data_IF_567645990642
#
_entry.id   IF_567645990642
#
_cell.length_a   1.000
_cell.length_b   1.000
_cell.length_c   1.000
_cell.angle_alpha   90.00
_cell.angle_beta   90.00
_cell.angle_gamma   90.00
#
_symmetry.space_group_name_H-M   'P 1'
#
loop_
_entity.id
_entity.type
_entity.pdbx_description
1 polymer ?
#
# COMPACT_ATOMS: atom_id res chain seq x y z
N UNK A 1 23.47 49.13 -18.37
CA UNK A 1 22.13 47.84 -17.94
C UNK A 1 23.05 46.54 -16.86
N UNK A 2 22.79 46.52 -15.57
CA UNK A 2 23.54 45.86 -14.96
C UNK A 2 21.97 44.53 -14.55
N UNK A 3 22.19 43.12 -15.08
CA UNK A 3 21.27 42.24 -14.92
C UNK A 3 21.37 41.60 -13.27
N UNK A 4 20.55 41.64 -11.78
CA UNK A 4 20.46 41.17 -10.70
C UNK A 4 20.23 39.82 -11.45
N UNK A 5 21.20 38.79 -11.42
CA UNK A 5 20.76 37.55 -11.45
C UNK A 5 20.28 37.09 -10.19
N UNK A 6 19.11 37.16 -9.93
CA UNK A 6 18.58 36.09 -8.44
C UNK A 6 18.92 35.03 -8.42
N UNK A 7 19.71 34.00 -8.41
CA UNK A 7 20.04 32.57 -8.11
C UNK A 7 18.79 32.73 -6.63
N UNK A 8 17.90 31.93 -6.73
CA UNK A 8 17.15 31.06 -5.58
C UNK A 8 17.61 30.02 -5.17
N UNK A 9 18.63 30.00 -4.76
CA UNK A 9 19.08 28.61 -4.19
C UNK A 9 18.14 28.55 -2.73
N UNK A 10 16.91 27.54 -3.72
CA UNK A 10 15.99 26.85 -2.37
C UNK A 10 17.02 25.26 -1.45
N UNK A 11 17.67 25.85 -0.84
CA UNK A 11 17.90 24.94 0.14
C UNK A 11 17.38 24.24 0.80
N UNK A 12 16.47 23.16 0.14
CA UNK A 12 15.60 22.38 1.28
C UNK A 12 16.51 21.36 1.69
N UNK A 13 17.07 21.89 2.95
CA UNK A 13 17.70 20.93 3.98
C UNK A 13 15.94 20.17 4.69
N UNK A 14 16.09 18.72 3.62
CA UNK A 14 15.15 17.93 3.89
C UNK A 14 15.91 16.90 4.68
N UNK A 15 15.41 17.10 6.28
CA UNK A 15 16.08 15.92 7.15
C UNK A 15 15.08 14.62 6.74
N UNK A 16 15.05 14.07 5.60
CA UNK A 16 14.46 12.80 5.25
C UNK A 16 14.92 11.87 5.57
N UNK A 17 16.21 11.26 6.73
CA UNK A 17 16.88 11.06 7.06
C UNK A 17 16.90 10.42 8.07
N UNK A 18 15.21 9.31 8.41
CA UNK A 18 15.14 8.57 9.56
C UNK A 18 15.69 7.29 9.09
N UNK A 19 16.75 6.53 9.43
CA UNK A 19 16.67 5.07 9.50
C UNK A 19 15.31 4.25 9.37
N UNK A 20 15.39 3.72 8.33
CA UNK A 20 14.06 2.53 8.04
C UNK A 20 14.17 1.69 9.00
N UNK A 21 15.44 1.21 9.65
CA UNK A 21 15.56 0.57 10.81
C UNK A 21 14.44 0.92 12.45
N UNK A 22 14.93 1.84 12.28
CA UNK A 22 14.13 2.78 13.78
C UNK A 22 13.05 3.04 13.43
N UNK A 23 12.64 3.73 12.13
CA UNK A 23 11.20 4.39 11.78
C UNK A 23 10.06 3.72 11.96
N UNK A 24 9.16 4.00 12.57
CA UNK A 24 8.31 3.32 13.45
C UNK A 24 6.96 2.36 12.60
N UNK A 25 6.49 1.08 13.00
CA UNK A 25 5.78 0.46 12.51
C UNK A 25 4.86 -0.11 13.39
N UNK A 26 4.44 0.51 14.25
CA UNK A 26 3.25 0.97 15.27
C UNK A 26 1.56 1.14 14.88
N UNK A 27 0.83 0.22 15.21
CA UNK A 27 -0.37 0.25 14.47
C UNK A 27 -1.16 1.79 14.25
N UNK A 28 -1.68 2.03 13.26
CA UNK A 28 -2.57 3.76 13.36
C UNK A 28 -3.83 3.63 13.80
N UNK A 29 -3.89 2.48 14.34
CA UNK A 29 -5.38 2.28 15.28
C UNK A 29 -6.86 2.34 14.62
N UNK A 30 -6.44 2.59 12.95
CA UNK A 30 -8.15 3.05 12.34
C UNK A 30 -8.33 1.40 11.67
N UNK A 31 -7.49 0.35 11.86
CA UNK A 31 -8.43 -0.63 11.24
C UNK A 31 -9.10 -1.30 12.21
N UNK A 32 -10.44 -1.58 12.04
CA UNK A 32 -11.39 -2.52 13.22
C UNK A 32 -10.60 -3.60 13.53
N UNK A 33 -10.59 -3.82 14.61
CA UNK A 33 -10.05 -4.78 15.66
C UNK A 33 -10.96 -6.01 15.76
N UNK A 34 -9.92 -7.08 14.82
CA UNK A 34 -10.58 -8.52 14.98
C UNK A 34 -11.19 -9.14 15.95
N UNK A 35 -10.75 -8.65 17.13
CA UNK A 35 -11.58 -9.01 18.40
C UNK A 35 -12.86 -8.64 18.33
N UNK A 36 -13.31 -7.69 17.92
CA UNK A 36 -14.64 -6.66 17.92
C UNK A 36 -15.82 -6.97 16.89
N UNK A 37 -14.70 -6.85 15.49
CA UNK A 37 -15.58 -6.94 14.25
C UNK A 37 -15.23 -8.54 13.76
N UNK A 38 -16.33 -9.26 14.06
CA UNK A 38 -16.89 -9.86 13.30
C UNK A 38 -17.13 -10.51 11.89
N UNK A 39 -17.81 -9.34 11.19
CA UNK A 39 -18.16 -9.47 9.99
C UNK A 39 -16.67 -9.72 9.08
N UNK A 40 -16.90 -9.83 7.80
CA UNK A 40 -16.11 -9.92 6.96
C UNK A 40 -15.38 -8.09 6.69
N UNK A 41 -13.78 -8.12 6.34
CA UNK A 41 -13.51 -6.79 6.48
C UNK A 41 -12.54 -6.88 5.12
N UNK A 42 -13.04 -5.70 4.34
CA UNK A 42 -11.54 -5.62 3.30
C UNK A 42 -11.10 -3.95 3.62
N UNK A 43 -10.10 -3.87 3.81
CA UNK A 43 -9.32 -2.31 3.08
C UNK A 43 -8.35 -2.19 2.30
N UNK A 44 -8.03 -0.89 1.96
CA UNK A 44 -7.18 -0.87 1.05
C UNK A 44 -6.71 0.32 1.96
N UNK A 45 -4.78 0.48 2.20
CA UNK A 45 -4.26 1.81 2.98
C UNK A 45 -3.39 2.33 2.03
N UNK A 46 -3.36 3.62 2.02
CA UNK A 46 -1.87 4.25 1.89
C UNK A 46 -1.24 4.80 2.95
N UNK A 47 -0.08 5.27 2.55
CA UNK A 47 0.89 5.80 3.32
C UNK A 47 2.01 6.78 2.42
N UNK A 48 2.31 7.38 2.84
CA UNK A 48 3.70 8.53 1.99
C UNK A 48 4.90 7.64 2.05
N UNK A 49 5.38 7.66 0.87
CA UNK A 49 6.41 6.86 0.29
C UNK A 49 7.59 7.24 1.21
N UNK A 50 8.34 6.10 1.33
CA UNK A 50 9.96 6.23 2.49
C UNK A 50 10.65 7.04 1.54
N UNK A 51 11.11 7.86 2.92
CA UNK A 51 11.90 9.45 2.60
C UNK A 51 11.70 9.82 1.53
N UNK A 52 12.15 10.67 0.91
CA UNK A 52 11.99 12.23 0.00
C UNK A 52 10.79 11.58 -1.00
N UNK A 53 10.64 10.42 -1.12
CA UNK A 53 9.56 10.38 -2.24
C UNK A 53 8.46 10.22 -1.74
N UNK A 54 8.12 9.98 -0.41
CA UNK A 54 6.61 10.35 0.38
C UNK A 54 6.16 12.12 0.18
N UNK A 55 7.08 12.92 -0.55
CA UNK A 55 6.92 14.28 -0.89
C UNK A 55 5.94 13.82 -2.31
N UNK A 56 6.64 12.74 -3.33
CA UNK A 56 5.71 12.38 -4.45
C UNK A 56 4.53 11.54 -5.03
N UNK A 57 5.10 10.61 -4.07
CA UNK A 57 3.92 8.96 -4.11
C UNK A 57 3.54 8.70 -2.95
N UNK A 58 3.02 7.52 -2.65
CA UNK A 58 2.14 6.48 -1.73
C UNK A 58 2.79 5.16 -2.13
N UNK A 59 2.87 4.36 -0.95
CA UNK A 59 2.86 2.94 -0.85
C UNK A 59 1.60 2.54 -0.71
N UNK A 60 0.98 1.85 -1.23
CA UNK A 60 -0.17 0.95 -0.97
C UNK A 60 -0.20 -0.58 -0.65
N UNK A 61 -1.43 -0.73 -0.10
CA UNK A 61 -1.51 -2.44 0.53
C UNK A 61 -2.81 -2.84 0.81
N UNK A 62 -3.51 -4.05 0.49
CA UNK A 62 -4.57 -4.26 0.78
C UNK A 62 -4.55 -5.17 1.57
N UNK A 63 -5.52 -5.39 2.74
CA UNK A 63 -5.59 -6.18 3.74
C UNK A 63 -7.55 -6.67 3.94
N UNK A 64 -7.72 -8.12 4.22
CA UNK A 64 -8.46 -8.67 4.20
C UNK A 64 -8.50 -9.86 5.52
N UNK A 65 -10.07 -9.31 6.07
CA UNK A 65 -10.03 -10.53 7.17
C UNK A 65 -11.71 -11.10 6.81
N UNK A 66 -11.62 -12.45 6.55
CA UNK A 66 -12.73 -12.93 6.66
C UNK A 66 -13.75 -12.95 8.33
N UNK A 67 -14.89 -13.31 7.54
CA UNK A 67 -15.81 -12.98 8.72
C UNK A 67 -15.64 -14.14 9.99
N UNK A 68 -15.31 -13.86 11.20
CA UNK A 68 -14.92 -14.39 12.30
C UNK A 68 -13.35 -14.72 12.69
N UNK A 69 -13.14 -14.24 11.29
CA UNK A 69 -11.31 -14.55 11.35
C UNK A 69 -10.48 -13.76 12.48
N UNK A 70 -9.68 -14.40 13.24
CA UNK A 70 -8.68 -13.42 14.63
C UNK A 70 -7.92 -12.40 13.83
N UNK A 71 -6.97 -12.50 12.52
CA UNK A 71 -6.14 -11.84 11.88
C UNK A 71 -6.79 -11.41 10.66
N UNK A 72 -5.91 -10.13 10.21
CA UNK A 72 -6.09 -9.99 8.76
C UNK A 72 -5.11 -10.51 8.28
N UNK A 73 -5.53 -11.34 6.98
CA UNK A 73 -4.19 -11.33 5.75
C UNK A 73 -4.02 -9.79 4.84
N UNK A 74 -2.48 -9.61 4.72
CA UNK A 74 -2.28 -8.52 4.23
C UNK A 74 -1.59 -8.99 3.16
N UNK A 75 -2.02 -8.22 2.18
CA UNK A 75 -1.09 -8.58 0.84
C UNK A 75 -0.37 -7.03 0.50
N UNK A 76 1.19 -6.93 0.05
CA UNK A 76 1.77 -5.79 -0.38
C UNK A 76 2.75 -6.16 -1.43
N UNK A 77 3.32 -5.44 -2.04
CA UNK A 77 4.60 -5.58 -2.72
C UNK A 77 5.10 -4.48 -2.44
N UNK A 78 6.40 -5.29 -2.56
CA UNK A 78 7.86 -4.58 -1.72
C UNK A 78 9.33 -5.06 -2.68
N UNK A 79 9.89 -4.03 -3.18
CA UNK A 79 11.01 -3.94 -3.89
C UNK A 79 12.39 -4.38 -2.97
N UNK A 80 12.12 -4.66 -1.66
CA UNK A 80 13.06 -5.34 -0.72
C UNK A 80 13.20 -7.07 -0.72
N UNK A 81 14.56 -7.16 -1.03
CA UNK A 81 15.11 -8.58 -1.36
C UNK A 81 15.01 -9.04 -2.41
N UNK A 82 14.15 -8.63 -3.44
CA UNK A 82 13.61 -8.99 -4.88
C UNK A 82 14.92 -9.68 -5.82
N UNK A 83 15.87 -8.71 -5.55
CA UNK A 83 17.24 -9.07 -6.20
C UNK A 83 18.00 -10.29 -5.49
N UNK A 84 17.80 -10.48 -4.45
CA UNK A 84 18.31 -11.54 -3.87
C UNK A 84 16.98 -13.06 -3.60
N UNK A 85 16.51 -13.04 -5.07
CA UNK A 85 15.55 -14.14 -4.97
C UNK A 85 14.08 -14.41 -4.16
N UNK A 86 13.94 -13.60 -3.25
CA UNK A 86 12.59 -13.09 -2.74
C UNK A 86 11.44 -12.58 -3.45
N UNK A 87 10.09 -13.37 -3.44
CA UNK A 87 9.08 -12.26 -4.51
C UNK A 87 8.77 -11.45 -3.67
N UNK A 88 8.16 -10.20 -4.64
CA UNK A 88 8.01 -8.78 -4.43
C UNK A 88 6.68 -8.66 -3.61
N UNK A 89 6.08 -9.49 -4.19
CA UNK A 89 4.19 -9.84 -3.93
C UNK A 89 4.76 -10.48 -2.04
N UNK A 90 4.22 -9.93 -1.35
CA UNK A 90 4.43 -10.46 0.03
C UNK A 90 2.67 -10.74 0.77
N UNK A 91 2.61 -11.85 1.61
CA UNK A 91 1.69 -12.25 2.41
C UNK A 91 1.83 -12.55 3.90
N UNK A 92 1.21 -11.54 4.53
CA UNK A 92 1.08 -12.46 6.25
C UNK A 92 0.38 -12.17 6.93
N UNK A 93 -0.32 -12.32 8.11
CA UNK A 93 -1.06 -12.52 9.15
C UNK A 93 -0.98 -11.27 10.30
N UNK A 94 -1.73 -10.56 10.37
CA UNK A 94 -1.79 -9.49 11.59
C UNK A 94 -2.90 -9.22 12.09
N UNK A 95 -3.16 -8.92 13.50
CA UNK A 95 -4.04 -8.36 13.87
C UNK A 95 -4.56 -6.79 13.66
N UNK A 96 -2.80 -6.11 13.22
CA UNK A 96 -3.23 -5.19 12.84
C UNK A 96 -2.51 -4.62 11.46
N UNK A 97 -3.30 -4.56 10.49
CA UNK A 97 -2.81 -4.17 9.41
C UNK A 97 -2.79 -2.76 8.79
N UNK A 98 -2.70 -1.90 9.38
CA UNK A 98 -2.62 -0.43 9.45
C UNK A 98 -1.67 0.50 10.22
N UNK A 99 -0.47 -0.56 10.05
CA UNK A 99 0.78 -0.16 10.54
C UNK A 99 1.64 1.04 10.04
N UNK A 100 2.44 1.87 10.72
CA UNK A 100 3.13 3.51 10.24
C UNK A 100 4.26 2.20 8.94
N UNK A 101 3.95 2.87 7.84
CA UNK A 101 4.94 2.64 6.50
C UNK A 101 5.89 3.70 7.08
N UNK A 102 7.01 2.82 7.62
CA UNK A 102 8.62 3.68 7.51
C UNK A 102 8.38 4.65 8.56
N UNK A 103 7.39 5.54 9.57
CA UNK A 103 7.25 6.12 10.32
C UNK A 103 6.03 7.36 9.55
N UNK A 104 5.30 6.73 8.40
CA UNK A 104 3.92 7.53 7.85
C UNK A 104 2.70 6.89 7.93
N UNK A 105 1.92 7.51 8.57
CA UNK A 105 0.49 6.77 9.21
C UNK A 105 -0.18 6.72 8.11
N UNK A 106 -0.69 5.35 7.54
CA UNK A 106 -1.48 5.11 6.69
C UNK A 106 -2.88 6.11 6.81
N UNK A 107 -3.82 5.99 5.55
CA UNK A 107 -5.07 6.23 5.95
C UNK A 107 -5.87 5.33 4.85
N UNK A 108 -7.24 4.99 5.23
CA UNK A 108 -8.17 4.41 4.11
C UNK A 108 -8.00 4.71 2.93
N UNK A 109 -7.44 4.23 2.14
CA UNK A 109 -8.35 4.59 0.60
C UNK A 109 -9.66 3.96 0.12
N UNK A 110 -10.35 2.81 0.76
CA UNK A 110 -11.39 2.19 0.64
C UNK A 110 -11.18 0.97 1.55
N UNK A 111 -12.34 0.61 2.50
CA UNK A 111 -13.05 0.20 3.32
C UNK A 111 -14.84 -0.70 3.00
N UNK A 112 -14.27 -1.84 3.26
CA UNK A 112 -15.85 -2.63 3.24
C UNK A 112 -15.74 -3.70 4.34
N UNK A 113 -17.20 -3.23 5.03
CA UNK A 113 -17.09 -3.76 6.01
C UNK A 113 -19.17 -5.03 5.81
N UNK A 114 -19.02 -6.20 6.45
CA UNK A 114 -20.23 -6.84 6.31
C UNK A 114 -19.98 -7.86 4.98
N UNK A 115 -21.34 -8.13 4.52
CA UNK A 115 -21.86 -9.40 4.21
C UNK A 115 -20.82 -9.14 2.37
N UNK A 116 -21.22 -8.00 1.99
CA UNK A 116 -20.30 -7.39 0.89
C UNK A 116 -19.24 -7.91 0.76
N UNK A 117 -17.96 -7.71 1.64
CA UNK A 117 -16.39 -7.82 2.41
C UNK A 117 -16.46 -9.46 2.15
N UNK A 118 -17.48 -10.26 2.54
CA UNK A 118 -17.38 -11.63 2.64
C UNK A 118 -17.47 -11.74 0.93
N UNK A 119 -19.09 -11.88 0.47
CA UNK A 119 -18.41 -11.42 -1.31
C UNK A 119 -17.10 -11.75 -1.84
N UNK A 120 -16.72 -10.18 -2.03
CA UNK A 120 -15.79 -10.05 -2.66
C UNK A 120 -14.12 -10.21 -1.94
N UNK A 121 -14.35 -11.26 -1.06
CA UNK A 121 -12.63 -11.46 -0.67
C UNK A 121 -12.37 -13.00 -1.18
N UNK A 122 -12.96 -13.77 -1.41
CA UNK A 122 -12.88 -15.31 -2.59
C UNK A 122 -12.37 -14.56 -4.03
N UNK A 123 -12.42 -13.67 -4.92
CA UNK A 123 -12.73 -12.81 -5.92
C UNK A 123 -11.22 -12.23 -6.08
N UNK A 124 -10.75 -11.18 -4.43
CA UNK A 124 -9.55 -10.62 -4.22
C UNK A 124 -8.88 -11.70 -4.29
N UNK A 125 -8.87 -13.16 -3.76
CA UNK A 125 -7.68 -14.12 -3.25
C UNK A 125 -7.52 -14.73 -4.83
N UNK A 126 -8.46 -14.91 -5.98
CA UNK A 126 -7.95 -14.99 -7.17
C UNK A 126 -7.68 -13.90 -7.85
N UNK A 127 -7.58 -12.81 -7.62
CA UNK A 127 -6.93 -12.02 -8.44
C UNK A 127 -5.60 -12.10 -7.84
N UNK A 128 -5.29 -12.24 -6.74
CA UNK A 128 -3.61 -12.18 -5.99
C UNK A 128 -2.86 -13.28 -6.68
N UNK A 129 -3.98 -14.89 -6.62
CA UNK A 129 -3.30 -15.84 -6.95
C UNK A 129 -2.90 -15.27 -8.73
N UNK A 130 -3.37 -15.22 -9.45
CA UNK A 130 -3.54 -14.61 -10.80
C UNK A 130 -2.16 -13.13 -10.83
N UNK A 131 -2.09 -13.03 -10.22
CA UNK A 131 -0.67 -11.53 -10.20
C UNK A 131 0.32 -11.56 -11.07
N UNK A 132 0.86 -11.16 -12.23
CA UNK A 132 1.57 -11.23 -12.82
C UNK A 132 2.77 -10.86 -12.62
N UNK A 133 3.14 -10.26 -11.84
CA UNK A 133 4.21 -9.45 -11.27
C UNK A 133 4.73 -9.88 -10.42
N UNK A 134 4.41 -11.25 -9.48
CA UNK A 134 4.88 -11.73 -7.75
C UNK A 134 5.92 -11.53 -7.25
N UNK A 135 6.64 -11.46 -8.64
CA UNK A 135 8.37 -11.51 -8.48
C UNK A 135 9.44 -10.51 -9.19
N UNK A 136 8.13 -9.07 -9.59
CA UNK A 136 8.57 -8.18 -10.34
C UNK A 136 8.68 -6.73 -9.57
N UNK A 137 9.86 -6.02 -9.24
CA UNK A 137 10.01 -4.58 -9.20
C UNK A 137 10.62 -3.80 -9.79
N UNK A 138 9.64 -2.69 -10.21
CA UNK A 138 10.39 -1.90 -10.48
C UNK A 138 9.76 -0.38 -9.79
N UNK A 139 10.56 0.31 -9.60
CA UNK A 139 10.02 2.10 -8.93
C UNK A 139 8.97 2.44 -9.63
N UNK A 140 9.68 2.81 -10.75
CA UNK A 140 8.71 3.86 -11.98
C UNK A 140 9.28 3.10 -13.75
N UNK A 141 8.33 2.86 -14.57
CA UNK A 141 7.01 3.21 -14.51
C UNK A 141 6.01 1.86 -13.74
N UNK A 142 6.58 0.58 -12.92
CA UNK A 142 6.07 -0.46 -12.55
C UNK A 142 7.13 -2.23 -13.33
N UNK A 143 6.24 -2.66 -12.73
CA UNK A 143 5.47 -3.02 -11.74
C UNK A 143 5.71 -2.47 -10.34
N UNK A 144 4.95 -1.57 -9.16
CA UNK A 144 5.84 -1.55 -8.24
C UNK A 144 4.37 -1.62 -6.89
N UNK A 145 4.46 -1.57 -5.66
CA UNK A 145 3.50 -1.49 -4.82
C UNK A 145 1.81 -0.77 -5.06
N UNK A 146 2.11 0.25 -6.13
CA UNK A 146 0.74 0.84 -5.92
C UNK A 146 -0.14 0.04 -7.82
N UNK A 147 1.05 -0.69 -8.30
CA UNK A 147 0.68 -1.73 -9.33
C UNK A 147 -0.74 -2.84 -8.69
N UNK A 148 -0.03 -3.68 -7.78
CA UNK A 148 -0.65 -4.46 -6.92
C UNK A 148 -2.20 -4.55 -6.63
N UNK A 149 -2.51 -3.16 -5.90
CA UNK A 149 -3.90 -2.85 -5.84
C UNK A 149 -4.72 -2.31 -6.79
N UNK A 150 -3.99 -1.77 -8.14
CA UNK A 150 -5.04 -1.53 -9.06
C UNK A 150 -5.22 -2.77 -9.76
N UNK A 151 -4.41 -3.47 -9.99
CA UNK A 151 -4.58 -5.24 -10.58
C UNK A 151 -5.86 -5.56 -9.87
N UNK A 152 -5.77 -5.68 -9.17
CA UNK A 152 -6.94 -6.31 -7.71
C UNK A 152 -8.25 -5.20 -8.00
N UNK A 153 -8.14 -3.92 -8.16
CA UNK A 153 -9.10 -3.23 -8.74
C UNK A 153 -9.95 -3.67 -9.50
N UNK A 154 -9.17 -4.08 -10.48
CA UNK A 154 -9.24 -4.12 -12.76
C UNK A 154 -9.86 -5.62 -12.44
N UNK A 155 -9.14 -6.44 -11.43
CA UNK A 155 -10.09 -7.83 -11.71
C UNK A 155 -10.66 -7.99 -11.02
N UNK A 156 -11.46 -7.31 -9.67
CA UNK A 156 -12.92 -6.88 -8.54
C UNK A 156 -13.16 -5.82 -9.20
N UNK A 157 -13.82 -4.88 -10.29
CA UNK A 157 -14.94 -3.98 -10.24
C UNK A 157 -15.56 -3.70 -9.32
N UNK A 158 -16.16 -4.78 -8.98
CA UNK A 158 -17.14 -4.31 -7.85
C UNK A 158 -16.59 -3.50 -6.07
N UNK A 159 -15.52 -4.13 -6.23
CA UNK A 159 -14.24 -2.81 -4.96
C UNK A 159 -15.05 -1.62 -5.28
N UNK A 160 -14.85 -1.26 -6.45
CA UNK A 160 -15.08 0.18 -7.09
C UNK A 160 -13.84 1.12 -6.34
N UNK A 161 -12.59 0.33 -6.25
CA UNK A 161 -11.23 0.88 -6.02
C UNK A 161 -10.75 1.99 -6.72
N UNK A 162 -10.82 3.29 -6.08
CA UNK A 162 -10.10 4.45 -6.85
C UNK A 162 -8.79 5.00 -5.85
N UNK A 163 -7.87 4.34 -6.86
CA UNK A 163 -6.45 4.55 -6.32
C UNK A 163 -5.99 6.11 -6.61
N UNK A 164 -5.36 6.77 -5.25
CA UNK A 164 -5.10 7.75 -5.08
C UNK A 164 -4.14 8.47 -6.27
N UNK A 165 -4.40 9.77 -6.67
CA UNK A 165 -3.53 10.22 -8.01
C UNK A 165 -2.36 9.80 -7.89
N UNK A 166 -1.43 10.16 -6.15
CA UNK A 166 0.09 9.89 -5.74
C UNK A 166 0.42 8.76 -5.72
N UNK A 167 -0.52 7.49 -6.09
CA UNK A 167 0.09 6.01 -6.41
C UNK A 167 0.68 6.40 -8.04
N UNK A 168 1.55 6.61 -7.87
CA UNK A 168 2.66 6.70 -8.83
C UNK A 168 2.56 5.00 -9.49
N UNK A 169 2.46 4.79 -10.53
CA UNK A 169 2.76 3.64 -11.09
C UNK A 169 1.28 2.89 -10.91
N UNK A 170 0.49 2.96 -10.45
CA UNK A 170 -0.71 2.08 -10.37
C UNK A 170 -1.25 1.38 -12.11
N UNK A 171 -1.13 2.82 -13.08
CA UNK A 171 -1.43 2.56 -13.91
C UNK A 171 -0.28 2.04 -15.14
N UNK A 172 0.52 0.65 -14.30
CA UNK A 172 1.35 -0.42 -14.91
C UNK A 172 0.30 -1.55 -15.29
N UNK A 173 -0.80 -1.50 -14.45
CA UNK A 173 -1.54 -3.03 -14.66
C UNK A 173 -2.92 -2.85 -15.31
N UNK A 174 -2.94 -2.31 -16.77
CA UNK A 174 -3.71 -1.84 -17.67
C UNK A 174 -3.90 -2.90 -18.52
#
# INVERSE_FOLDING_TARGET
>A
MKYFTFSFLLALSACSNSDWRTASREPAGIAPAPSQEKDAVIEVYAADAFSWRGWLAVHTWIAIKPENAEQYTVYEVVGWHVRHGSSALRQYHTATPDRYWYGAKPYKVLSIIGPKAGDLIPKINEAVKEYPWADQYRLFPGPNSNTFPAWVGLQVPELELKMPLRAIGSGYAR
#
